data_IF_518242435342
#
_entry.id   IF_518242435342
#
_cell.length_a   1.000
_cell.length_b   1.000
_cell.length_c   1.000
_cell.angle_alpha   90.00
_cell.angle_beta   90.00
_cell.angle_gamma   90.00
#
_symmetry.space_group_name_H-M   'P 1'
#
loop_
_entity.id
_entity.type
_entity.pdbx_description
1 polymer ?
#
# COMPACT_ATOMS: atom_id res chain seq x y z
N UNK A 1 20.67 -7.40 15.01
CA UNK A 1 19.18 -7.38 15.82
C UNK A 1 18.15 -8.19 15.59
N UNK A 2 17.78 -9.27 16.37
CA UNK A 2 16.65 -10.66 16.34
C UNK A 2 15.67 -9.65 16.67
N UNK A 3 14.45 -10.22 15.75
CA UNK A 3 12.94 -9.67 15.87
C UNK A 3 12.34 -9.50 17.20
N UNK A 4 13.01 -10.39 18.03
CA UNK A 4 12.25 -10.89 19.01
C UNK A 4 12.77 -9.81 20.48
N UNK A 5 14.09 -8.96 19.78
CA UNK A 5 14.57 -7.98 20.78
C UNK A 5 13.99 -6.45 20.29
N UNK A 6 13.36 -6.74 19.18
CA UNK A 6 12.83 -5.27 19.24
C UNK A 6 11.37 -4.94 19.65
N UNK A 7 10.57 -6.41 19.43
CA UNK A 7 9.44 -6.33 20.17
C UNK A 7 9.20 -6.30 21.93
N UNK A 8 10.27 -6.62 22.51
CA UNK A 8 10.25 -6.38 23.98
C UNK A 8 10.57 -4.96 24.46
N UNK A 9 11.25 -4.52 23.63
CA UNK A 9 11.77 -3.13 23.94
C UNK A 9 10.22 -2.21 23.37
N UNK A 10 9.30 -2.07 22.66
CA UNK A 10 8.31 -1.57 22.43
C UNK A 10 7.22 -1.73 23.84
N UNK A 11 7.10 -3.18 23.91
CA UNK A 11 6.06 -3.44 25.32
C UNK A 11 6.42 -2.50 26.28
N UNK A 12 8.41 -2.25 26.62
CA UNK A 12 8.35 -1.66 27.85
C UNK A 12 8.38 -0.16 27.87
N UNK A 13 8.51 0.48 26.08
CA UNK A 13 8.02 1.65 25.82
C UNK A 13 6.83 2.06 26.08
N UNK A 14 6.29 0.79 25.89
CA UNK A 14 4.32 1.94 26.05
C UNK A 14 4.16 1.13 27.66
N UNK A 15 4.80 0.38 28.40
CA UNK A 15 4.52 0.74 29.85
C UNK A 15 5.12 1.44 30.39
N UNK A 16 6.06 2.25 29.97
CA UNK A 16 7.50 3.42 30.49
C UNK A 16 6.31 4.39 30.26
N UNK A 17 5.55 4.92 29.02
CA UNK A 17 4.90 6.22 28.83
C UNK A 17 3.49 6.21 29.23
N UNK A 18 2.84 5.02 29.56
CA UNK A 18 2.05 4.75 30.58
C UNK A 18 2.04 5.41 31.39
N UNK A 19 3.06 4.83 32.50
CA UNK A 19 3.67 5.13 33.86
C UNK A 19 3.90 6.36 34.23
N UNK A 20 4.55 7.25 33.11
CA UNK A 20 4.99 8.46 33.09
C UNK A 20 3.54 9.48 32.65
N UNK A 21 2.52 9.12 31.99
CA UNK A 21 1.17 9.59 31.09
C UNK A 21 0.77 9.80 32.67
N UNK A 22 0.48 8.50 33.09
CA UNK A 22 -0.61 8.98 34.18
C UNK A 22 0.14 9.47 35.73
N UNK A 23 1.33 9.06 35.89
CA UNK A 23 2.05 9.93 37.26
C UNK A 23 1.79 11.75 36.90
N UNK A 24 2.11 12.42 35.61
CA UNK A 24 1.49 13.35 35.50
C UNK A 24 0.37 14.18 34.79
N UNK A 25 -0.83 13.44 35.16
CA UNK A 25 -2.42 14.03 35.64
C UNK A 25 -2.78 13.70 33.81
N UNK A 26 -2.61 13.05 32.97
CA UNK A 26 -3.28 12.67 31.75
C UNK A 26 -4.35 12.45 31.62
N UNK A 27 -5.97 13.36 31.99
CA UNK A 27 -6.92 12.68 32.14
C UNK A 27 -7.48 13.03 30.82
N UNK A 28 -6.82 13.71 29.87
CA UNK A 28 -7.51 13.80 28.44
C UNK A 28 -7.36 12.03 27.62
N UNK A 29 -8.25 11.20 27.98
CA UNK A 29 -8.49 9.97 27.08
C UNK A 29 -8.16 10.25 25.51
N UNK A 30 -8.29 11.55 25.15
CA UNK A 30 -8.34 12.27 23.51
C UNK A 30 -6.58 12.65 23.54
N UNK A 31 -6.07 13.11 23.77
CA UNK A 31 -4.84 13.34 23.52
C UNK A 31 -3.50 11.67 23.37
N UNK A 32 -4.08 11.09 24.48
CA UNK A 32 -3.24 9.76 23.91
C UNK A 32 -3.84 8.66 23.04
N UNK A 33 -5.77 8.88 22.91
CA UNK A 33 -5.89 8.73 21.59
C UNK A 33 -5.59 8.85 20.26
N UNK A 34 -5.01 10.31 20.34
CA UNK A 34 -4.46 11.20 19.21
C UNK A 34 -3.09 10.70 19.02
N UNK A 35 -2.60 10.66 20.38
CA UNK A 35 -1.35 10.04 19.52
C UNK A 35 -0.79 9.19 19.30
N UNK A 36 -1.48 8.18 19.86
CA UNK A 36 -1.32 6.17 19.37
C UNK A 36 -1.59 6.28 18.04
N UNK A 37 -2.97 7.26 17.41
CA UNK A 37 -3.62 6.99 15.90
C UNK A 37 -2.33 7.70 15.13
N UNK A 38 -1.76 8.41 15.36
CA UNK A 38 -0.54 9.45 15.06
C UNK A 38 0.33 8.67 14.40
N UNK A 39 0.78 8.52 15.79
CA UNK A 39 2.28 7.26 15.94
C UNK A 39 1.93 6.15 14.61
N UNK A 40 0.53 5.25 14.81
CA UNK A 40 0.36 3.82 14.44
C UNK A 40 0.01 4.70 12.79
N UNK A 41 -0.44 5.59 12.01
CA UNK A 41 -0.60 5.91 10.54
C UNK A 41 1.00 6.79 10.45
N UNK A 42 1.73 7.39 10.99
CA UNK A 42 3.45 7.42 10.76
C UNK A 42 3.86 6.29 10.16
N UNK A 43 3.48 5.22 10.99
CA UNK A 43 4.11 3.27 11.14
C UNK A 43 3.59 3.04 9.37
N UNK A 44 2.10 3.27 9.15
CA UNK A 44 1.80 2.66 8.01
C UNK A 44 2.35 3.61 6.65
N UNK A 45 2.40 4.55 7.06
CA UNK A 45 3.01 5.62 6.24
C UNK A 45 4.45 4.98 5.83
N UNK A 46 4.97 4.51 6.60
CA UNK A 46 6.71 4.51 6.28
C UNK A 46 6.50 3.54 5.58
N UNK A 47 5.65 2.37 6.31
CA UNK A 47 5.85 0.71 5.57
C UNK A 47 5.65 0.54 4.25
N UNK A 48 4.44 1.77 3.72
CA UNK A 48 4.23 2.12 2.57
C UNK A 48 5.06 2.73 1.55
N UNK A 49 5.94 3.97 2.19
CA UNK A 49 6.70 4.46 1.66
C UNK A 49 8.13 3.37 0.99
N UNK A 50 8.16 2.27 1.94
CA UNK A 50 9.18 1.76 1.74
C UNK A 50 8.85 0.19 0.58
N UNK A 51 7.33 0.06 0.44
CA UNK A 51 6.99 -0.67 -0.22
C UNK A 51 7.32 -0.04 -2.00
N UNK A 52 7.00 1.06 -1.79
CA UNK A 52 6.60 2.29 -2.75
C UNK A 52 8.33 1.92 -3.76
N UNK A 53 9.21 2.36 -2.63
CA UNK A 53 10.85 2.48 -2.57
C UNK A 53 11.20 0.84 -3.49
N UNK A 54 10.59 -0.18 -2.74
CA UNK A 54 10.84 -1.73 -3.35
C UNK A 54 10.25 -1.89 -5.05
N UNK A 55 8.87 -1.47 -5.07
CA UNK A 55 8.75 -0.98 -7.01
C UNK A 55 9.57 -0.43 -7.23
N UNK A 56 10.14 0.86 -6.92
CA UNK A 56 10.68 1.40 -7.92
C UNK A 56 12.15 1.09 -8.06
N UNK A 57 12.82 0.01 -7.43
CA UNK A 57 13.64 -1.07 -8.28
C UNK A 57 13.66 -2.29 -8.62
N UNK A 58 12.23 -2.74 -9.54
CA UNK A 58 11.61 -3.53 -10.44
C UNK A 58 12.16 -2.93 -11.72
N UNK A 59 12.94 -3.65 -12.46
CA UNK A 59 12.48 -4.01 -14.39
C UNK A 59 11.35 -3.10 -14.37
N UNK A 60 11.69 -1.52 -15.36
CA UNK A 60 10.39 -1.19 -15.84
C UNK A 60 8.60 -2.46 -16.62
N UNK A 61 9.14 -3.61 -16.93
CA UNK A 61 8.02 -4.64 -17.20
C UNK A 61 7.56 -4.66 -16.33
N UNK A 62 8.43 -5.19 -15.22
CA UNK A 62 7.91 -5.67 -13.60
C UNK A 62 6.86 -4.97 -12.85
N UNK A 63 7.77 -3.57 -12.51
CA UNK A 63 7.21 -2.76 -12.43
C UNK A 63 5.79 -1.89 -13.09
N UNK A 64 5.54 -2.40 -14.40
CA UNK A 64 4.38 -2.16 -14.94
C UNK A 64 3.31 -3.44 -14.20
N UNK A 65 3.65 -4.35 -13.91
CA UNK A 65 2.55 -5.77 -13.44
C UNK A 65 2.63 -4.98 -11.99
N UNK A 66 3.46 -5.03 -11.45
CA UNK A 66 3.10 -4.47 -9.95
C UNK A 66 2.31 -3.39 -10.20
N UNK A 67 2.07 -2.33 -10.99
CA UNK A 67 1.34 -1.36 -10.69
C UNK A 67 -0.37 -1.63 -11.44
N UNK A 68 -0.14 -2.73 -12.57
CA UNK A 68 -1.34 -2.86 -12.35
C UNK A 68 -2.46 -3.49 -10.96
N UNK A 69 -1.17 -4.73 -10.66
CA UNK A 69 -1.34 -5.06 -9.01
C UNK A 69 -2.43 -3.93 -7.98
N UNK A 70 -1.40 -2.68 -7.76
CA UNK A 70 -1.50 -1.93 -6.77
C UNK A 70 -2.80 -1.08 -7.73
N UNK A 71 -3.27 -0.44 -8.71
CA UNK A 71 -4.14 -0.05 -9.18
C UNK A 71 -5.53 -0.49 -8.23
N UNK A 72 -5.63 -2.35 -8.65
CA UNK A 72 -6.44 -3.20 -8.35
C UNK A 72 -6.66 -2.63 -7.44
N UNK A 73 -5.88 -3.19 -6.17
CA UNK A 73 -5.73 -3.37 -4.68
C UNK A 73 -6.59 -1.62 -4.12
N UNK A 74 -5.91 -0.70 -4.93
CA UNK A 74 -6.34 0.60 -4.21
C UNK A 74 -7.59 1.23 -4.51
N UNK A 75 -8.26 0.99 -5.86
CA UNK A 75 -9.14 1.47 -6.56
C UNK A 75 -9.83 0.60 -6.87
N UNK A 76 -9.84 -0.71 -6.83
CA UNK A 76 -10.68 -1.53 -7.75
C UNK A 76 -11.03 -1.95 -9.32
N UNK A 77 -10.46 -0.75 -9.85
CA UNK A 77 -10.25 -0.83 -11.21
C UNK A 77 -9.11 -0.08 -11.75
N UNK A 78 -8.79 -0.55 -13.16
CA UNK A 78 -7.59 0.06 -13.72
C UNK A 78 -8.12 -0.19 -15.00
N UNK A 79 -7.32 0.94 -16.11
CA UNK A 79 -7.66 1.07 -17.74
C UNK A 79 -6.06 1.20 -18.32
N UNK A 80 -6.36 1.23 -19.68
CA UNK A 80 -4.63 1.29 -20.49
C UNK A 80 -4.49 2.73 -20.06
N UNK A 81 -5.23 3.79 -20.42
CA UNK A 81 -4.46 4.89 -20.35
C UNK A 81 -3.81 5.21 -18.68
N UNK A 82 -3.93 4.55 -17.44
CA UNK A 82 -3.46 4.63 -16.27
C UNK A 82 -1.94 4.66 -16.37
N UNK A 83 -1.68 3.40 -17.30
CA UNK A 83 -0.55 2.52 -17.67
C UNK A 83 0.56 3.66 -18.29
N UNK A 84 -0.38 4.17 -19.52
CA UNK A 84 0.66 4.83 -20.04
C UNK A 84 0.61 6.64 -19.73
N UNK A 85 -0.23 6.77 -19.07
CA UNK A 85 0.10 8.09 -18.36
C UNK A 85 1.10 7.64 -17.07
N UNK A 86 1.52 6.63 -16.61
CA UNK A 86 2.39 6.66 -15.43
C UNK A 86 3.83 6.30 -15.89
N UNK A 87 3.91 5.65 -17.23
CA UNK A 87 4.91 4.80 -17.36
C UNK A 87 5.29 5.58 -18.94
N UNK A 88 4.63 6.24 -19.46
CA UNK A 88 4.93 7.31 -20.71
C UNK A 88 5.13 6.14 -21.88
N UNK A 89 4.55 4.73 -21.88
CA UNK A 89 4.67 3.48 -22.97
C UNK A 89 3.45 4.24 -23.68
N UNK A 90 3.08 3.00 -25.14
CA UNK A 90 2.44 3.19 -26.24
C UNK A 90 0.94 2.33 -25.89
N UNK A 91 -0.09 2.84 -26.53
CA UNK A 91 -1.22 1.77 -26.28
C UNK A 91 -1.24 0.66 -26.59
N UNK A 92 -0.55 0.21 -27.53
CA UNK A 92 -0.15 -1.05 -28.00
C UNK A 92 0.59 -1.99 -26.46
N UNK A 93 1.27 -1.20 -26.28
CA UNK A 93 2.55 -1.57 -25.22
C UNK A 93 1.87 -1.79 -23.82
N UNK A 94 0.94 -0.77 -23.46
CA UNK A 94 -0.02 -1.03 -22.21
C UNK A 94 -1.20 -1.96 -22.69
N UNK A 95 -1.73 -2.38 -23.62
CA UNK A 95 -2.42 -3.39 -24.06
C UNK A 95 -1.92 -5.40 -23.93
N UNK A 96 -0.12 -4.98 -24.27
CA UNK A 96 0.36 -6.10 -24.12
C UNK A 96 0.79 -6.12 -22.47
N UNK A 97 1.04 -5.26 -21.70
CA UNK A 97 1.18 -4.97 -20.56
C UNK A 97 -0.13 -5.98 -19.39
N UNK A 98 -0.96 -5.26 -19.45
CA UNK A 98 -2.65 -5.93 -19.26
C UNK A 98 -3.10 -7.24 -19.65
N UNK A 99 -2.20 -7.48 -20.96
CA UNK A 99 -3.02 -9.12 -21.47
C UNK A 99 -1.95 -10.04 -20.55
N UNK A 100 -0.50 -9.62 -19.83
CA UNK A 100 0.57 -10.63 -19.61
C UNK A 100 -0.21 -10.52 -17.65
N UNK A 101 -0.61 -9.31 -17.16
CA UNK A 101 -0.94 -9.16 -15.85
C UNK A 101 -2.08 -10.26 -16.11
N UNK A 102 -3.11 -10.17 -16.95
CA UNK A 102 -4.83 -11.15 -16.81
C UNK A 102 -3.97 -12.65 -16.91
N UNK A 103 -3.24 -12.95 -17.79
CA UNK A 103 -2.51 -14.42 -17.89
C UNK A 103 -1.85 -14.68 -16.67
N UNK A 104 -1.69 -13.95 -16.02
CA UNK A 104 -0.84 -14.60 -14.66
C UNK A 104 -2.12 -14.20 -13.64
N UNK A 105 -3.50 -13.48 -13.90
CA UNK A 105 -4.24 -13.40 -12.83
C UNK A 105 -5.47 -13.32 -13.40
N UNK A 106 -6.12 -14.49 -13.89
CA UNK A 106 -6.78 -14.61 -14.33
C UNK A 106 -8.33 -14.33 -14.02
N UNK A 107 -7.95 -14.51 -12.21
CA UNK A 107 -9.46 -14.52 -11.67
C UNK A 107 -9.58 -13.15 -11.10
N UNK A 108 -8.89 -12.10 -11.04
CA UNK A 108 -8.50 -11.26 -10.67
C UNK A 108 -9.10 -9.46 -11.02
N UNK A 109 -9.99 -9.86 -12.47
CA UNK A 109 -10.41 -8.58 -12.95
C UNK A 109 -11.10 -9.22 -13.94
N UNK A 110 -12.50 -7.99 -14.31
CA UNK A 110 -13.01 -8.61 -15.63
C UNK A 110 -12.98 -7.16 -16.33
N UNK A 111 -12.95 -7.55 -17.85
CA UNK A 111 -13.40 -6.05 -18.46
C UNK A 111 -14.96 -5.53 -18.49
N UNK A 112 -14.94 -4.42 -18.07
CA UNK A 112 -16.58 -3.55 -18.19
C UNK A 112 -16.78 -2.71 -19.63
N UNK A 113 -17.30 -3.17 -20.27
CA UNK A 113 -17.49 -2.33 -21.83
C UNK A 113 -18.03 -0.96 -21.18
N UNK A 114 -18.91 -0.94 -20.40
CA UNK A 114 -19.59 0.44 -20.22
C UNK A 114 -18.69 1.42 -19.58
N UNK A 115 -17.93 0.94 -18.83
CA UNK A 115 -16.72 2.03 -17.77
C UNK A 115 -15.68 1.87 -18.90
N UNK A 116 -15.68 1.18 -19.81
CA UNK A 116 -14.04 0.79 -20.55
C UNK A 116 -12.84 0.33 -20.03
N UNK A 117 -13.02 -0.18 -18.38
CA UNK A 117 -11.88 -0.50 -17.53
C UNK A 117 -11.90 -1.77 -17.49
N UNK A 118 -10.98 -2.55 -16.42
CA UNK A 118 -11.00 -3.38 -16.03
C UNK A 118 -11.40 -3.30 -14.85
N UNK A 119 -12.43 -3.84 -13.76
CA UNK A 119 -12.85 -4.12 -12.51
C UNK A 119 -12.45 -5.49 -12.01
N UNK A 120 -12.28 -5.17 -10.78
CA UNK A 120 -12.07 -6.57 -9.72
C UNK A 120 -13.10 -7.50 -9.94
N UNK A 121 -13.05 -8.56 -9.67
CA UNK A 121 -14.23 -9.39 -9.64
C UNK A 121 -14.60 -9.38 -8.19
N UNK A 122 -15.39 -9.82 -7.95
CA UNK A 122 -16.34 -9.83 -6.62
C UNK A 122 -16.40 -11.27 -6.24
#
# INVERSE_FOLDING_TARGET
MTVHQRQLDEKAFHEAFDAYWEAHGGTESGLRAAICTYLEKAEQDAAEIDRLRQALTLPDADRRQWFITDLLAQRGYFNRSDICNAFGVSVPQASLDIRRWIESNPDAAAYNMTSKRYEAKR
#
